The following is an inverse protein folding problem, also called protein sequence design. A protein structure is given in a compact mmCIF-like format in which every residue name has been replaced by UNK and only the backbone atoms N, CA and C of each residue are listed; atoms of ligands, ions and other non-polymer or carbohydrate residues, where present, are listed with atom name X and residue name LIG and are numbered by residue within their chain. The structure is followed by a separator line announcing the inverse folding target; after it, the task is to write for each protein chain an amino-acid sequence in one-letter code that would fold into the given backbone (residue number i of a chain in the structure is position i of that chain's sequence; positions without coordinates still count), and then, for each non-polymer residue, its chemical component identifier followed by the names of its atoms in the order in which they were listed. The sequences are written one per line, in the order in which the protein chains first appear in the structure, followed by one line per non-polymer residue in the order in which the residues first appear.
data_IF_133823140041
#
_entry.id   IF_133823140041
#
_cell.length_a   1.000
_cell.length_b   1.000
_cell.length_c   1.000
_cell.angle_alpha   90.00
_cell.angle_beta   90.00
_cell.angle_gamma   90.00
#
_symmetry.space_group_name_H-M   'P 1'
#
loop_
_entity.id
_entity.type
_entity.pdbx_description
1 polymer ?
#
# COMPACT_ATOMS: atom_id res chain seq x y z
N UNK A 1 0.85 -7.69 -7.58
CA UNK A 1 0.73 -8.44 -6.13
C UNK A 1 0.93 -7.21 -5.32
N UNK A 2 1.63 -6.55 -5.05
CA UNK A 2 1.91 -5.55 -3.99
C UNK A 2 0.72 -4.29 -4.18
N UNK A 3 0.29 -3.78 -5.05
CA UNK A 3 -0.68 -2.94 -5.38
C UNK A 3 -2.07 -3.06 -4.55
N UNK A 4 -2.53 -4.51 -4.01
CA UNK A 4 -3.61 -4.73 -4.02
C UNK A 4 -3.75 -4.67 -2.23
N UNK A 5 -2.59 -4.75 -1.68
CA UNK A 5 -2.62 -4.96 -0.07
C UNK A 5 -2.07 -2.92 0.30
N UNK A 6 -1.41 -2.62 -0.80
CA UNK A 6 -1.47 -1.07 0.03
C UNK A 6 -2.56 -0.28 -0.51
N UNK A 7 -3.33 -0.74 -1.64
CA UNK A 7 -4.48 0.72 -1.99
C UNK A 7 -6.24 0.34 -1.53
N UNK A 8 -6.94 0.83 -1.19
CA UNK A 8 -8.55 1.07 -0.68
C UNK A 8 -9.20 0.64 -1.92
N UNK A 9 -8.72 1.09 -3.58
CA UNK A 9 -9.45 0.90 -4.61
C UNK A 9 -8.64 0.96 -5.95
N UNK A 10 -9.01 0.59 -6.62
CA UNK A 10 -8.45 0.94 -8.59
C UNK A 10 -9.26 2.37 -8.83
N UNK A 11 -8.55 3.03 -9.77
CA UNK A 11 -8.85 4.70 -10.10
C UNK A 11 -10.02 4.50 -10.92
N UNK A 12 -10.67 3.71 -11.04
CA UNK A 12 -11.57 3.20 -12.18
C UNK A 12 -12.81 3.25 -11.45
N UNK A 13 -12.54 2.93 -9.72
CA UNK A 13 -13.63 2.61 -9.27
C UNK A 13 -14.21 3.86 -8.14
N UNK A 14 -12.99 5.00 -8.02
CA UNK A 14 -12.92 6.17 -7.09
C UNK A 14 -14.64 6.76 -7.15
N UNK A 15 -15.32 6.41 -8.77
CA UNK A 15 -16.92 7.08 -8.54
C UNK A 15 -17.93 6.54 -7.67
N UNK A 16 -17.60 5.34 -7.51
CA UNK A 16 -18.43 4.17 -6.28
C UNK A 16 -18.15 4.46 -5.34
N UNK A 17 -17.67 5.46 -4.48
CA UNK A 17 -17.17 6.01 -3.32
C UNK A 17 -17.68 6.89 -3.18
N UNK A 18 -18.61 8.07 -4.09
CA UNK A 18 -19.18 8.84 -4.01
C UNK A 18 -20.79 8.79 -3.34
N UNK A 19 -20.51 9.02 -1.73
CA UNK A 19 -21.83 8.75 -1.07
C UNK A 19 -22.06 10.21 -0.36
N UNK A 20 -23.16 10.40 0.23
CA UNK A 20 -23.39 11.90 1.13
C UNK A 20 -22.52 12.07 1.97
N UNK A 21 -21.52 11.92 2.48
CA UNK A 21 -20.77 12.18 3.63
C UNK A 21 -20.22 13.34 3.40
N UNK A 22 -20.33 13.79 4.31
CA UNK A 22 -19.49 15.32 4.79
C UNK A 22 -18.65 15.01 4.81
N UNK A 23 -17.63 14.36 5.33
CA UNK A 23 -16.65 14.61 5.72
C UNK A 23 -15.27 14.02 4.44
N UNK A 24 -16.27 13.57 3.33
CA UNK A 24 -15.05 12.24 2.58
C UNK A 24 -14.39 11.39 3.63
N UNK A 25 -14.21 10.84 2.13
CA UNK A 25 -13.19 9.16 2.76
C UNK A 25 -11.60 9.00 2.46
N UNK A 26 -11.33 8.96 3.30
CA UNK A 26 -9.85 8.32 3.68
C UNK A 26 -9.61 7.06 2.50
N UNK A 27 -8.56 7.16 1.60
CA UNK A 27 -9.30 6.85 0.58
C UNK A 27 -7.15 6.15 0.08
N UNK A 28 -6.17 5.06 0.03
CA UNK A 28 -5.06 5.05 -0.90
C UNK A 28 -4.98 4.24 -2.22
N UNK A 29 -4.22 5.31 -3.44
CA UNK A 29 -4.51 4.62 -4.34
C UNK A 29 -3.02 5.03 -5.04
N UNK A 30 -2.70 3.95 -5.91
CA UNK A 30 -1.45 3.75 -6.13
C UNK A 30 -1.58 3.74 -7.87
N UNK A 31 -0.50 4.07 -8.65
CA UNK A 31 -0.46 3.86 -10.14
C UNK A 31 0.76 4.54 -10.60
N UNK A 32 1.11 4.23 -11.47
CA UNK A 32 2.55 5.08 -12.60
C UNK A 32 2.14 6.50 -12.52
N UNK A 33 3.06 7.41 -12.12
CA UNK A 33 2.41 8.61 -13.20
C UNK A 33 2.97 8.88 -14.78
N UNK A 34 1.50 9.65 -15.46
CA UNK A 34 1.46 9.20 -16.92
C UNK A 34 1.88 10.79 -17.61
N UNK A 35 1.71 11.45 -16.47
CA UNK A 35 1.42 13.13 -16.99
C UNK A 35 2.04 14.21 -15.43
N UNK A 36 2.87 15.15 -15.38
CA UNK A 36 3.11 16.15 -14.68
C UNK A 36 3.34 17.10 -15.30
N UNK A 37 2.34 18.32 -14.87
CA UNK A 37 2.73 20.08 -15.00
C UNK A 37 3.06 20.52 -13.81
N UNK A 38 4.49 20.81 -13.81
CA UNK A 38 4.98 22.03 -12.81
C UNK A 38 4.60 23.48 -12.67
N UNK A 39 4.07 23.93 -11.90
CA UNK A 39 3.46 25.03 -12.03
C UNK A 39 3.83 25.85 -10.72
N UNK A 40 3.73 27.53 -10.95
CA UNK A 40 4.00 28.34 -9.72
C UNK A 40 2.74 29.14 -9.71
N UNK A 41 1.69 29.33 -8.86
CA UNK A 41 1.13 30.33 -8.69
C UNK A 41 1.46 31.76 -8.63
N UNK A 42 0.19 32.76 -8.66
CA UNK A 42 0.64 34.63 -8.31
C UNK A 42 1.46 34.77 -7.31
N UNK A 43 1.46 33.69 -6.44
CA UNK A 43 1.99 34.11 -4.51
C UNK A 43 3.47 33.36 -4.61
N UNK A 44 4.10 33.11 -5.92
CA UNK A 44 5.11 32.34 -6.56
C UNK A 44 5.64 30.83 -5.06
N UNK A 45 4.20 30.52 -5.22
CA UNK A 45 4.14 28.79 -4.85
C UNK A 45 4.24 27.79 -5.67
N UNK A 46 4.93 27.03 -5.38
CA UNK A 46 4.97 25.80 -6.52
C UNK A 46 3.42 24.85 -5.99
N UNK A 47 3.16 24.15 -7.22
CA UNK A 47 2.57 23.03 -7.51
C UNK A 47 2.32 22.27 -8.45
N UNK A 48 2.05 21.28 -8.96
CA UNK A 48 1.87 20.32 -9.37
C UNK A 48 0.44 19.81 -9.91
N UNK A 49 -0.22 19.26 -11.17
CA UNK A 49 -1.15 18.65 -11.29
C UNK A 49 -0.30 17.72 -11.91
N UNK A 50 -0.54 16.48 -11.61
CA UNK A 50 -0.25 14.90 -12.39
C UNK A 50 -1.50 14.25 -12.86
N UNK A 51 -1.40 13.34 -13.22
CA UNK A 51 -2.04 11.98 -13.68
C UNK A 51 -1.47 10.43 -13.18
N UNK A 52 -2.33 9.62 -12.41
CA UNK A 52 -1.90 8.24 -12.39
C UNK A 52 -2.88 7.65 -13.18
N UNK A 53 -2.21 6.21 -13.52
CA UNK A 53 -2.65 5.70 -14.21
C UNK A 53 -2.28 4.07 -13.39
N UNK A 54 -3.39 3.31 -13.20
CA UNK A 54 -3.54 1.72 -13.40
C UNK A 54 -3.83 1.20 -14.33
N UNK A 55 -4.09 -0.41 -14.26
CA UNK A 55 -4.24 -1.29 -15.09
C UNK A 55 -6.12 -0.69 -15.55
N UNK A 56 -6.64 -0.36 -14.49
CA UNK A 56 -7.92 -0.22 -14.90
C UNK A 56 -8.79 1.35 -15.28
N UNK A 57 -7.73 2.44 -15.14
CA UNK A 57 -8.15 3.89 -15.34
C UNK A 57 -6.92 4.95 -15.27
N UNK A 58 -7.47 5.64 -15.08
CA UNK A 58 -6.57 7.12 -14.65
C UNK A 58 -7.28 7.74 -14.15
N UNK A 59 -6.50 8.70 -12.91
CA UNK A 59 -7.34 10.13 -12.28
C UNK A 59 -6.41 11.10 -12.07
N UNK A 60 -6.74 12.56 -12.12
CA UNK A 60 -5.81 13.67 -12.47
C UNK A 60 -5.66 13.96 -10.58
N UNK A 61 -4.81 14.32 -10.19
CA UNK A 61 -4.26 14.58 -9.01
C UNK A 61 -3.54 16.11 -8.92
N UNK A 62 -4.08 16.59 -7.86
CA UNK A 62 -2.83 17.90 -7.68
C UNK A 62 -2.25 17.75 -6.40
N UNK A 63 -1.02 18.09 -6.33
CA UNK A 63 0.03 18.35 -5.31
C UNK A 63 0.26 19.91 -4.93
N UNK A 64 -0.36 20.28 -3.78
CA UNK A 64 0.21 21.86 -3.82
C UNK A 64 0.61 22.18 -2.35
N UNK A 65 1.41 23.43 -2.74
CA UNK A 65 2.28 24.06 -1.39
C UNK A 65 3.21 22.92 -0.58
N UNK A 66 3.17 22.90 0.67
CA UNK A 66 3.77 22.21 1.39
C UNK A 66 4.00 20.66 0.92
N UNK A 67 2.72 19.87 0.10
CA UNK A 67 3.10 18.95 -0.04
C UNK A 67 3.80 18.67 -1.36
N UNK A 68 3.87 19.64 -2.31
CA UNK A 68 4.61 19.27 -3.90
C UNK A 68 6.24 19.66 -3.34
N UNK A 69 6.35 20.97 -2.33
CA UNK A 69 7.82 21.47 -2.11
C UNK A 69 8.46 20.07 -1.33
N UNK A 70 7.57 18.91 -0.48
CA UNK A 70 8.77 17.94 0.29
C UNK A 70 8.31 16.85 -0.94
N UNK A 71 7.35 16.82 -1.88
CA UNK A 71 7.30 15.75 -2.77
C UNK A 71 7.96 15.74 -4.11
N UNK A 72 7.91 17.22 -4.37
CA UNK A 72 8.58 17.25 -6.08
C UNK A 72 9.15 16.03 -6.37
N UNK A 73 10.69 15.94 -5.83
CA UNK A 73 11.28 14.62 -7.18
C UNK A 73 10.50 13.47 -7.13
N UNK A 74 9.29 13.20 -6.10
CA UNK A 74 9.12 11.91 -6.99
C UNK A 74 7.63 12.06 -8.17
N UNK A 75 7.22 13.47 -8.62
CA UNK A 75 6.02 13.78 -9.24
C UNK A 75 7.13 13.88 -10.85
N UNK A 76 7.57 12.51 -10.72
CA UNK A 76 8.28 12.52 -12.85
C UNK A 76 7.23 11.52 -13.31
N UNK A 77 7.07 11.52 -14.72
CA UNK A 77 6.72 10.27 -15.49
C UNK A 77 7.11 9.40 -15.43
N UNK A 78 6.55 8.36 -15.40
CA UNK A 78 6.70 6.33 -15.13
C UNK A 78 7.41 6.33 -13.59
N UNK A 79 7.39 7.37 -12.95
CA UNK A 79 7.55 7.10 -11.06
C UNK A 79 6.33 6.04 -11.21
N UNK A 80 6.22 5.13 -10.12
CA UNK A 80 5.26 4.61 -9.54
C UNK A 80 5.01 4.92 -7.95
N UNK A 81 3.85 5.23 -7.83
CA UNK A 81 3.77 5.99 -6.82
C UNK A 81 2.06 5.53 -5.68
N UNK A 82 2.26 5.96 -4.28
CA UNK A 82 0.70 5.54 -3.21
C UNK A 82 0.65 6.88 -3.21
N UNK A 83 -0.53 7.29 -3.50
CA UNK A 83 -1.21 8.27 -2.84
C UNK A 83 -1.65 8.19 -1.60
N UNK A 84 -2.09 9.09 -0.95
CA UNK A 84 -3.21 9.38 0.26
C UNK A 84 -4.08 10.61 0.50
N UNK A 85 -4.91 10.43 0.32
CA UNK A 85 -5.78 11.64 0.87
C UNK A 85 -7.27 10.97 1.44
N UNK A 86 -7.98 12.21 0.80
CA UNK A 86 -9.61 11.98 1.40
C UNK A 86 -10.06 12.37 0.10
N UNK A 87 -11.24 11.39 -0.33
CA UNK A 87 -12.12 11.55 -1.71
C UNK A 87 -13.54 12.05 -1.09
N UNK A 88 -13.64 13.74 -1.29
CA UNK A 88 -15.06 14.11 -0.87
C UNK A 88 -15.55 15.32 -1.72
N UNK A 89 -16.73 16.17 -1.61
CA UNK A 89 -17.26 17.05 -2.36
C UNK A 89 -16.14 18.36 -2.04
N UNK A 90 -16.17 18.98 -2.84
CA UNK A 90 -15.39 20.66 -2.71
C UNK A 90 -16.07 21.65 -1.78
N UNK A 91 -16.09 21.59 -0.51
CA UNK A 91 -17.01 22.80 0.34
C UNK A 91 -16.39 24.00 0.02
N UNK A 92 -14.91 24.14 -0.30
CA UNK A 92 -14.75 25.50 -0.34
C UNK A 92 -14.98 25.82 -1.45
N UNK A 93 -15.35 25.40 -2.38
CA UNK A 93 -15.69 26.43 -3.54
C UNK A 93 -17.48 26.35 -3.86
N UNK A 94 -17.73 25.81 -2.55
CA UNK A 94 -19.60 25.65 -3.35
C UNK A 94 -19.76 24.69 -4.30
N UNK A 95 -18.98 23.77 -4.87
CA UNK A 95 -19.02 22.96 -5.97
C UNK A 95 -19.62 21.65 -5.26
N UNK A 96 -20.30 20.95 -6.24
CA UNK A 96 -20.82 19.45 -6.03
C UNK A 96 -19.92 18.39 -6.76
N UNK A 97 -18.81 19.22 -6.98
CA UNK A 97 -17.85 18.01 -7.98
C UNK A 97 -16.89 17.52 -6.62
N UNK A 98 -16.64 16.48 -7.10
CA UNK A 98 -15.87 15.40 -6.31
C UNK A 98 -14.58 15.59 -6.37
N UNK A 99 -13.82 15.49 -5.37
CA UNK A 99 -12.21 15.68 -5.84
C UNK A 99 -11.63 14.96 -4.74
N UNK A 100 -10.32 14.58 -5.24
CA UNK A 100 -9.21 13.86 -3.88
C UNK A 100 -8.16 15.00 -3.67
N UNK A 101 -8.34 15.19 -2.58
CA UNK A 101 -7.84 16.14 -1.43
C UNK A 101 -6.41 15.00 -0.84
N UNK A 102 -5.46 14.97 -2.05
CA UNK A 102 -3.39 14.44 -1.90
C UNK A 102 -3.16 14.90 -0.82
N UNK A 103 -3.05 14.36 0.38
CA UNK A 103 -2.39 14.18 1.56
C UNK A 103 -1.03 13.95 1.99
N UNK A 104 -0.94 12.85 1.06
CA UNK A 104 0.45 12.54 0.74
C UNK A 104 1.04 11.21 -0.15
N UNK A 105 2.49 11.37 -0.28
CA UNK A 105 2.64 10.92 -1.70
C UNK A 105 4.04 9.85 -1.10
N UNK A 106 4.00 8.46 -1.61
CA UNK A 106 5.39 8.09 -1.55
C UNK A 106 5.38 6.63 -2.55
N UNK A 107 6.70 6.12 -2.73
CA UNK A 107 7.36 5.55 -3.89
C UNK A 107 6.11 4.15 -3.42
N UNK A 108 6.31 3.73 -4.55
CA UNK A 108 5.00 2.53 -4.30
C UNK A 108 5.68 1.08 -3.52
N UNK A 109 7.40 1.28 -4.04
CA UNK A 109 7.83 0.25 -3.27
C UNK A 109 8.20 0.55 -1.70
N UNK A 110 8.45 1.81 -1.38
CA UNK A 110 7.85 1.69 0.29
C UNK A 110 7.11 1.72 0.77
N UNK A 111 5.70 1.62 0.35
CA UNK A 111 4.22 2.16 0.90
C UNK A 111 4.20 0.35 1.29
N UNK A 112 4.44 -0.80 0.97
CA UNK A 112 4.02 -1.98 1.59
C UNK A 112 5.07 -1.49 2.72
N UNK A 113 6.37 -1.43 3.14
CA UNK A 113 6.73 -1.23 4.57
C UNK A 113 6.02 -0.10 5.36
N UNK A 114 5.60 0.90 4.82
CA UNK A 114 4.84 1.62 5.57
C UNK A 114 3.20 1.49 5.82
N UNK A 115 2.37 0.24 4.78
CA UNK A 115 0.89 -0.01 5.13
C UNK A 115 0.96 -0.75 5.90
N UNK A 116 1.70 -2.21 5.69
CA UNK A 116 1.95 -3.56 6.53
C UNK A 116 2.54 -3.36 8.10
N UNK A 117 1.82 -3.62 8.99
CA UNK A 117 1.83 -3.57 10.44
C UNK A 117 2.13 -5.18 10.44
N UNK A 118 1.45 -6.24 10.01
CA UNK A 118 1.58 -7.28 10.90
C UNK A 118 1.39 -8.68 9.19
N UNK A 119 2.40 -9.58 9.36
CA UNK A 119 2.66 -10.51 8.39
C UNK A 119 1.95 -12.12 9.03
N UNK A 120 1.01 -12.01 9.19
CA UNK A 120 0.15 -13.42 9.10
C UNK A 120 0.69 -14.44 8.33
N UNK A 121 1.45 -15.78 8.84
CA UNK A 121 1.87 -16.91 7.70
C UNK A 121 1.15 -18.32 8.83
N UNK A 122 0.87 -18.62 7.44
CA UNK A 122 -0.15 -19.88 7.64
C UNK A 122 0.68 -21.21 7.37
N UNK A 123 0.82 -21.95 7.99
CA UNK A 123 1.72 -23.64 7.79
C UNK A 123 0.56 -24.58 8.01
N UNK A 124 0.57 -25.52 7.14
CA UNK A 124 -0.04 -26.46 7.73
C UNK A 124 1.15 -27.44 7.99
N UNK A 125 1.11 -27.85 8.99
CA UNK A 125 1.84 -28.91 9.65
C UNK A 125 2.43 -30.16 9.68
N UNK A 126 1.14 -30.86 8.72
CA UNK A 126 1.91 -31.87 7.30
C UNK A 126 3.09 -31.05 6.37
N UNK A 127 2.96 -30.31 6.09
CA UNK A 127 3.79 -29.74 5.21
C UNK A 127 5.07 -29.17 5.56
N UNK A 128 5.29 -29.36 6.74
CA UNK A 128 6.92 -28.47 7.55
C UNK A 128 7.43 -29.79 7.89
N UNK A 129 8.70 -29.39 7.33
CA UNK A 129 9.77 -30.60 7.12
C UNK A 129 10.93 -29.72 7.68
N UNK A 130 12.35 -30.42 7.61
CA UNK A 130 13.51 -29.82 8.36
C UNK A 130 14.28 -28.81 7.23
N UNK A 131 13.69 -29.06 6.33
CA UNK A 131 14.49 -28.50 5.21
C UNK A 131 13.80 -26.93 4.37
N UNK A 132 12.16 -26.88 4.64
CA UNK A 132 11.46 -26.21 4.96
C UNK A 132 11.61 -24.90 5.85
N UNK A 133 11.41 -25.79 7.40
CA UNK A 133 11.93 -24.63 8.17
C UNK A 133 13.16 -24.09 7.77
N UNK A 134 14.76 -24.74 7.61
CA UNK A 134 15.87 -23.81 7.39
C UNK A 134 15.71 -23.06 6.30
N UNK A 135 14.79 -23.23 5.09
CA UNK A 135 14.59 -22.16 3.80
C UNK A 135 14.01 -20.48 4.34
N UNK A 136 12.65 -21.35 5.17
CA UNK A 136 12.01 -19.78 5.68
C UNK A 136 12.87 -19.32 6.60
N UNK A 137 13.61 -19.62 7.25
CA UNK A 137 14.37 -18.94 8.70
C UNK A 137 15.34 -18.16 7.91
N UNK A 138 16.18 -18.83 6.64
CA UNK A 138 16.97 -18.28 6.09
C UNK A 138 16.35 -16.45 5.14
N UNK A 139 15.51 -17.05 4.12
CA UNK A 139 14.36 -16.40 4.28
C UNK A 139 13.92 -14.85 5.07
N UNK A 140 13.66 -15.48 6.20
CA UNK A 140 13.19 -14.11 7.14
C UNK A 140 14.28 -13.66 7.67
N UNK A 141 15.43 -14.22 7.91
CA UNK A 141 16.48 -13.70 8.20
C UNK A 141 17.33 -12.18 7.07
N UNK A 142 16.93 -12.98 5.73
CA UNK A 142 17.21 -11.84 4.77
C UNK A 142 16.60 -11.05 4.65
N UNK A 143 15.11 -10.91 4.83
CA UNK A 143 14.44 -9.60 5.01
C UNK A 143 13.99 -9.18 6.39
N UNK A 144 15.24 -9.21 7.03
CA UNK A 144 14.68 -7.96 8.13
C UNK A 144 14.39 -7.03 8.51
N UNK A 145 13.35 -6.46 8.86
CA UNK A 145 13.25 -5.33 9.02
C UNK A 145 11.75 -5.09 10.24
N UNK A 146 10.81 -4.32 10.31
CA UNK A 146 9.84 -3.50 11.34
C UNK A 146 8.65 -4.61 11.76
N UNK A 147 8.40 -5.12 10.88
CA UNK A 147 6.84 -5.76 10.49
C UNK A 147 6.87 -7.21 11.30
N UNK A 148 5.84 -7.07 12.60
CA UNK A 148 5.80 -8.42 13.13
C UNK A 148 5.14 -9.47 12.49
N UNK A 149 5.46 -10.78 12.53
CA UNK A 149 5.66 -11.88 12.00
C UNK A 149 4.38 -12.77 13.06
N UNK A 150 3.42 -13.09 12.58
CA UNK A 150 2.62 -13.86 13.24
C UNK A 150 2.51 -15.63 12.48
N UNK A 151 2.62 -16.90 13.34
CA UNK A 151 2.59 -18.31 12.46
C UNK A 151 1.25 -18.81 13.10
N UNK A 152 0.51 -18.74 11.81
CA UNK A 152 -0.86 -19.90 12.53
C UNK A 152 -0.21 -21.42 11.99
N UNK A 153 -0.28 -22.08 12.88
CA UNK A 153 0.30 -23.25 12.74
C UNK A 153 -1.43 -24.67 12.18
N UNK A 154 -1.70 -24.95 11.08
CA UNK A 154 -3.06 -25.54 11.14
C UNK A 154 -2.86 -27.13 11.01
N UNK A 155 -3.33 -27.88 11.83
CA UNK A 155 -3.58 -29.23 11.86
C UNK A 155 -4.98 -29.75 11.15
N UNK A 156 -4.77 -29.80 9.62
CA UNK A 156 -6.12 -30.34 9.55
C UNK A 156 -6.64 -31.60 9.24
N UNK A 157 -6.35 -32.06 10.28
CA UNK A 157 -6.72 -33.88 10.97
C UNK A 157 -7.19 -33.51 12.16
N UNK A 158 -6.70 -32.54 13.15
CA UNK A 158 -7.33 -32.27 14.53
C UNK A 158 -8.21 -31.47 14.60
N UNK A 159 -8.30 -30.56 12.86
CA UNK A 159 -9.04 -29.23 13.20
C UNK A 159 -8.20 -28.05 14.15
N UNK A 160 -7.12 -28.32 14.98
CA UNK A 160 -6.60 -27.54 15.62
C UNK A 160 -5.67 -26.24 14.78
N UNK A 161 -5.81 -24.78 15.19
CA UNK A 161 -5.38 -24.19 15.06
C UNK A 161 -4.44 -23.18 16.08
N UNK A 162 -3.25 -23.36 15.83
CA UNK A 162 -2.35 -22.92 17.10
C UNK A 162 -1.02 -21.38 16.25
N UNK A 163 -2.12 -20.63 17.12
CA UNK A 163 -1.03 -18.76 17.08
C UNK A 163 -0.07 -18.68 17.91
N UNK A 164 1.27 -18.45 16.92
CA UNK A 164 2.43 -18.39 17.61
C UNK A 164 2.83 -16.54 17.31
N UNK A 165 3.36 -15.93 17.96
CA UNK A 165 4.61 -14.39 17.70
C UNK A 165 5.34 -14.84 17.48
N UNK A 166 6.03 -14.53 16.31
CA UNK A 166 7.75 -14.36 16.15
C UNK A 166 8.46 -13.28 16.96
N UNK A 167 8.27 -13.52 18.50
CA UNK A 167 8.81 -12.49 19.32
C UNK A 167 9.99 -11.94 19.15
N UNK A 168 11.00 -12.58 18.24
CA UNK A 168 12.49 -12.79 18.09
C UNK A 168 12.59 -12.10 16.60
N UNK A 169 11.73 -12.38 16.01
CA UNK A 169 12.18 -11.59 14.48
C UNK A 169 11.01 -11.00 14.07
N UNK A 170 11.71 -10.14 12.95
CA UNK A 170 10.66 -8.75 12.42
C UNK A 170 10.88 -8.50 10.66
N UNK A 171 10.30 -8.71 10.03
CA UNK A 171 10.75 -8.71 8.65
C UNK A 171 10.58 -7.05 8.11
N UNK A 172 10.71 -6.97 6.92
CA UNK A 172 10.56 -6.05 5.81
C UNK A 172 9.44 -6.14 4.78
N UNK A 173 8.37 -6.02 5.49
CA UNK A 173 7.13 -6.62 3.91
C UNK A 173 7.47 -5.63 2.30
N UNK A 174 8.19 -7.28 1.79
CA UNK A 174 8.79 -6.76 0.30
C UNK A 174 8.36 -7.41 -0.56
N UNK A 175 7.85 -7.15 -1.82
CA UNK A 175 7.41 -7.81 -2.96
C UNK A 175 8.70 -9.10 -3.13
N UNK A 176 9.75 -8.65 -3.26
CA UNK A 176 10.48 -10.27 -3.43
C UNK A 176 10.70 -11.06 -1.57
N UNK A 177 10.28 -10.41 -0.69
CA UNK A 177 9.85 -11.34 0.69
C UNK A 177 8.66 -12.60 0.24
N UNK A 178 7.44 -11.73 -0.44
CA UNK A 178 6.03 -12.19 -0.96
C UNK A 178 6.51 -13.03 -2.09
N UNK A 179 7.25 -13.09 -3.11
CA UNK A 179 8.04 -14.41 -3.83
C UNK A 179 8.38 -15.20 -3.55
N UNK A 180 9.41 -15.16 -2.76
CA UNK A 180 9.98 -16.46 -2.13
C UNK A 180 9.25 -16.87 -0.91
N UNK A 181 7.95 -16.21 -0.10
CA UNK A 181 7.20 -17.32 0.13
C UNK A 181 6.23 -18.09 -0.46
N UNK A 182 5.95 -17.62 -1.41
CA UNK A 182 5.14 -18.29 -2.50
C UNK A 182 6.18 -19.41 -3.11
N UNK A 183 7.16 -19.28 -3.20
CA UNK A 183 7.82 -20.14 -3.63
C UNK A 183 8.37 -21.34 -2.99
N UNK A 184 8.35 -21.37 -1.14
CA UNK A 184 7.90 -21.47 0.10
C UNK A 184 6.75 -22.59 0.03
N UNK A 185 5.80 -22.27 -0.78
CA UNK A 185 4.63 -22.95 -0.57
C UNK A 185 3.70 -22.17 0.87
N UNK A 186 4.37 -21.19 0.88
CA UNK A 186 3.42 -20.44 2.76
C UNK A 186 2.90 -19.63 2.14
N UNK A 187 1.61 -20.16 3.04
CA UNK A 187 0.09 -19.04 2.91
C UNK A 187 0.62 -17.70 3.70
N UNK A 188 0.16 -16.88 3.26
CA UNK A 188 0.01 -15.59 4.28
C UNK A 188 -0.98 -14.32 3.99
N UNK A 189 -1.14 -13.35 4.97
CA UNK A 189 -2.04 -12.94 4.94
C UNK A 189 -1.26 -11.29 5.74
N UNK A 190 -1.63 -9.95 5.19
CA UNK A 190 -1.56 -9.02 5.39
C UNK A 190 -2.02 -8.57 5.94
N UNK A 191 -1.79 -7.31 7.66
CA UNK A 191 -3.18 -6.52 7.91
C UNK A 191 -1.94 -4.98 8.35
N UNK A 192 -2.81 -4.44 7.53
CA UNK A 192 -2.27 -2.74 7.03
C UNK A 192 -2.98 -2.18 8.18
N UNK A 193 -2.53 -1.09 8.50
CA UNK A 193 -3.07 -0.09 9.26
C UNK A 193 -4.60 0.52 8.74
N UNK A 194 -5.66 0.22 9.40
CA UNK A 194 -7.23 0.27 8.54
C UNK A 194 -6.98 1.84 8.72
#
# INVERSE_FOLDING_TARGET
HEVKYATSCTLDALPRYQKDETNGIKLRLAGVISNVQHKTNKAGEGYASFTLQDYHGNFAFNANKELYRNKRNLLEPGVSILVEGTYGKDTWRNSDEWFFKVENIMLLSSALEYTVQKLLMYINLRSVNKDMIKRLDQTLKKHKGHQIIRFNILDTEQELSLAFLGIKRKVTASGELFSELDELGVHYKINGKG
#
